data_IF_374400185340
#
_entry.id   IF_374400185340
#
_cell.length_a   1.000
_cell.length_b   1.000
_cell.length_c   1.000
_cell.angle_alpha   90.00
_cell.angle_beta   90.00
_cell.angle_gamma   90.00
#
_symmetry.space_group_name_H-M   'P 1'
#
loop_
_entity.id
_entity.type
_entity.pdbx_description
1 polymer ?
#
# COMPACT_ATOMS: atom_id res chain seq x y z
N UNK A 1 -14.77 10.17 -12.10
CA UNK A 1 -13.84 9.16 -12.21
C UNK A 1 -12.54 9.55 -12.44
N UNK A 2 -11.87 10.41 -13.87
CA UNK A 2 -10.96 10.96 -13.91
C UNK A 2 -9.89 11.35 -12.39
N UNK A 3 -10.68 11.98 -11.69
CA UNK A 3 -10.03 12.39 -9.86
C UNK A 3 -9.62 11.37 -9.33
N UNK A 4 -10.66 9.70 -9.83
CA UNK A 4 -10.13 8.49 -8.62
C UNK A 4 -8.89 7.91 -9.18
N UNK A 5 -8.76 7.73 -10.54
CA UNK A 5 -7.84 7.44 -11.03
C UNK A 5 -6.01 8.10 -11.01
N UNK A 6 -6.43 9.82 -10.82
CA UNK A 6 -5.28 10.07 -10.41
C UNK A 6 -4.77 10.32 -8.97
N UNK A 7 -5.89 9.49 -7.82
CA UNK A 7 -5.50 9.50 -6.74
C UNK A 7 -4.80 8.54 -6.62
N UNK A 8 -5.36 7.23 -7.18
CA UNK A 8 -4.55 6.06 -6.83
C UNK A 8 -3.37 5.97 -7.13
N UNK A 9 -3.05 6.27 -8.54
CA UNK A 9 -1.68 6.52 -9.04
C UNK A 9 -0.61 7.42 -8.46
N UNK A 10 -0.93 8.66 -7.49
CA UNK A 10 -0.09 8.99 -6.43
C UNK A 10 -0.24 8.22 -5.13
N UNK A 11 -1.09 7.44 -5.01
CA UNK A 11 -1.15 6.16 -3.92
C UNK A 11 -0.23 5.24 -3.80
N UNK A 12 -0.51 4.83 -5.36
CA UNK A 12 0.86 4.04 -5.83
C UNK A 12 2.01 4.31 -5.81
N UNK A 13 2.26 5.39 -6.12
CA UNK A 13 4.23 5.89 -6.09
C UNK A 13 4.03 6.48 -4.93
N UNK A 14 3.34 6.51 -4.47
CA UNK A 14 3.84 6.77 -2.45
C UNK A 14 4.22 5.22 -2.32
N UNK A 15 3.50 3.97 -2.60
CA UNK A 15 3.57 2.81 -1.68
C UNK A 15 4.93 2.57 -2.56
N UNK A 16 5.49 2.57 -3.91
CA UNK A 16 6.92 2.32 -4.40
C UNK A 16 7.66 2.83 -3.54
N UNK A 17 8.12 4.51 -3.25
CA UNK A 17 9.04 5.52 -2.76
C UNK A 17 8.90 4.36 -0.96
N UNK A 18 7.61 3.79 -0.39
CA UNK A 18 8.02 3.81 1.23
C UNK A 18 8.82 2.26 0.58
N UNK A 19 8.09 1.54 -0.24
CA UNK A 19 9.20 0.33 -0.51
C UNK A 19 10.36 0.04 -0.83
N UNK A 20 10.70 0.38 -1.46
CA UNK A 20 12.30 0.97 -1.83
C UNK A 20 12.87 1.85 -0.84
N UNK A 21 12.49 2.05 0.02
CA UNK A 21 13.62 2.77 1.38
C UNK A 21 12.97 1.50 2.39
N UNK A 22 11.94 0.90 2.59
CA UNK A 22 12.35 -0.23 3.42
C UNK A 22 13.15 -1.65 3.06
N UNK A 23 12.83 -1.59 1.73
CA UNK A 23 13.77 -2.76 0.83
C UNK A 23 15.17 -2.40 1.27
N UNK A 24 15.86 -1.26 1.28
CA UNK A 24 17.34 -0.75 0.85
C UNK A 24 17.29 -0.82 2.67
N UNK A 25 16.72 -0.92 3.70
CA UNK A 25 17.12 -1.09 5.19
C UNK A 25 17.41 -2.79 5.80
N UNK A 26 16.84 -3.58 4.88
CA UNK A 26 17.05 -4.66 5.29
C UNK A 26 18.28 -5.40 5.37
N UNK A 27 19.25 -4.49 4.49
CA UNK A 27 20.74 -4.76 4.52
C UNK A 27 21.52 -4.16 5.30
N UNK A 28 20.75 -3.14 5.94
CA UNK A 28 21.86 -2.47 7.12
C UNK A 28 21.06 -2.88 8.75
N UNK A 29 20.20 -3.82 8.65
CA UNK A 29 19.73 -4.76 10.04
C UNK A 29 18.64 -4.08 10.50
N UNK A 30 18.26 -2.94 10.20
CA UNK A 30 16.99 -2.47 10.73
C UNK A 30 15.66 -3.47 10.51
N UNK A 31 14.58 -3.08 11.40
CA UNK A 31 13.47 -4.01 11.08
C UNK A 31 12.24 -3.11 10.65
N UNK A 32 11.40 -3.36 10.04
CA UNK A 32 10.48 -2.60 9.52
C UNK A 32 9.46 -2.95 10.31
N UNK A 33 8.83 -1.42 10.47
CA UNK A 33 7.38 -1.85 11.24
C UNK A 33 6.42 -2.48 10.79
N UNK A 34 5.24 -3.54 11.96
CA UNK A 34 4.82 -4.01 11.52
C UNK A 34 3.37 -3.26 10.90
N UNK A 35 3.54 -2.06 11.02
CA UNK A 35 2.55 -1.36 10.45
C UNK A 35 2.51 -0.83 9.05
N UNK A 36 3.59 -0.70 8.41
CA UNK A 36 4.07 -0.29 7.68
C UNK A 36 3.81 -1.71 6.48
N UNK A 37 4.76 -2.68 7.12
CA UNK A 37 3.99 -3.74 6.34
C UNK A 37 2.38 -4.17 5.66
N UNK A 38 1.94 -4.03 6.94
CA UNK A 38 0.39 -4.05 6.53
C UNK A 38 -0.25 -3.09 5.90
N UNK A 39 0.09 -1.39 6.27
CA UNK A 39 -0.30 -0.74 5.43
C UNK A 39 0.42 -0.88 3.46
N UNK A 40 1.13 -1.70 3.52
CA UNK A 40 1.59 -1.79 1.88
C UNK A 40 1.13 -3.00 1.35
N UNK A 41 0.58 -4.11 2.04
CA UNK A 41 -0.27 -4.95 1.91
C UNK A 41 -1.62 -4.25 1.25
N UNK A 42 -2.30 -3.48 2.00
CA UNK A 42 -3.66 -3.03 2.21
C UNK A 42 -3.44 -2.08 1.22
N UNK A 43 -2.58 -0.99 0.55
CA UNK A 43 -2.61 -0.61 -0.57
C UNK A 43 -2.59 -1.51 -2.00
N UNK A 44 -1.85 -2.44 -1.89
CA UNK A 44 -1.68 -3.38 -3.06
C UNK A 44 -3.12 -4.02 -3.29
N UNK A 45 -4.20 -4.71 -1.96
CA UNK A 45 -5.46 -5.14 -1.79
C UNK A 45 -6.63 -4.00 -2.78
N UNK A 46 -6.39 -3.00 -2.46
CA UNK A 46 -6.72 -1.86 -2.90
C UNK A 46 -6.88 -1.41 -4.52
N UNK A 47 -5.37 -1.75 -4.82
CA UNK A 47 -5.48 -1.39 -6.37
C UNK A 47 -5.93 -2.63 -6.85
N UNK A 48 -5.77 -4.21 -6.42
CA UNK A 48 -6.64 -5.26 -7.17
C UNK A 48 -7.96 -4.76 -7.03
N UNK A 49 -8.64 -3.95 -6.15
CA UNK A 49 -10.29 -3.81 -6.15
C UNK A 49 -10.10 -2.33 -6.89
N UNK A 50 -10.06 -1.49 -7.43
CA UNK A 50 -9.84 -0.69 -8.19
C UNK A 50 -9.82 -1.45 -9.72
N UNK A 51 -8.77 -2.20 -10.05
CA UNK A 51 -8.15 -2.60 -11.29
C UNK A 51 -9.40 -3.76 -11.31
N UNK A 52 -10.08 -4.29 -10.54
CA UNK A 52 -10.85 -5.27 -10.93
C UNK A 52 -12.69 -4.47 -11.20
N UNK A 53 -12.84 -3.18 -10.75
CA UNK A 53 -13.88 -2.55 -10.98
C UNK A 53 -13.80 -1.20 -12.33
N UNK A 54 -12.72 -1.66 -12.57
CA UNK A 54 -12.34 -1.10 -13.83
C UNK A 54 -12.81 -1.97 -15.23
N UNK A 55 -12.15 -3.17 -15.03
CA UNK A 55 -12.45 -3.85 -15.67
C UNK A 55 -13.82 -4.98 -15.61
N UNK A 56 -15.05 -4.41 -14.30
CA UNK A 56 -16.27 -4.74 -14.79
C UNK A 56 -16.89 -3.51 -15.14
N UNK A 57 -16.41 -2.01 -15.52
CA UNK A 57 -17.11 -1.12 -15.80
C UNK A 57 -17.04 -1.20 -17.65
N UNK A 58 -15.56 -1.85 -18.12
CA UNK A 58 -15.38 -2.60 -19.37
C UNK A 58 -16.10 -3.12 -20.06
N UNK A 59 -16.14 -4.26 -19.11
CA UNK A 59 -17.20 -5.20 -19.68
C UNK A 59 -18.57 -4.82 -19.74
N UNK A 60 -19.16 -4.46 -19.13
CA UNK A 60 -21.04 -3.76 -18.79
C UNK A 60 -20.51 -2.82 -19.86
N UNK A 61 -19.64 -2.14 -20.93
CA UNK A 61 -19.80 -1.08 -21.76
C UNK A 61 -19.73 -1.99 -23.02
N UNK A 62 -19.25 -3.11 -23.27
CA UNK A 62 -19.22 -4.09 -24.24
C UNK A 62 -20.24 -4.65 -24.43
N UNK A 63 -21.33 -5.01 -23.31
CA UNK A 63 -22.32 -5.64 -23.11
C UNK A 63 -23.65 -5.07 -23.26
N UNK A 64 -23.40 -3.62 -23.22
CA UNK A 64 -24.88 -2.90 -23.21
C UNK A 64 -25.53 -2.16 -24.68
N UNK A 65 -25.28 -3.18 -25.88
CA UNK A 65 -25.98 -2.98 -27.09
C UNK A 65 -27.43 -3.96 -26.96
N UNK A 66 -27.42 -4.95 -26.13
CA UNK A 66 -28.65 -5.50 -26.09
C UNK A 66 -29.86 -5.73 -25.27
N UNK A 67 -29.86 -5.01 -23.83
CA UNK A 67 -30.83 -4.67 -23.21
C UNK A 67 -30.68 -3.48 -21.90
N UNK A 68 -31.94 -2.65 -21.68
CA UNK A 68 -31.56 -1.62 -20.49
C UNK A 68 -31.34 -2.24 -19.18
N UNK A 69 -30.14 -2.23 -18.89
CA UNK A 69 -29.35 -2.93 -17.64
C UNK A 69 -28.66 -1.49 -16.52
N UNK A 70 -29.23 -0.52 -16.71
CA UNK A 70 -28.35 1.11 -16.44
C UNK A 70 -28.10 0.92 -15.43
N UNK A 71 -29.52 1.09 -14.57
CA UNK A 71 -29.48 1.51 -12.94
C UNK A 71 -28.91 0.57 -12.24
N UNK A 72 -28.85 -0.65 -11.83
CA UNK A 72 -28.46 -1.45 -10.65
C UNK A 72 -27.28 -1.44 -10.84
N UNK A 73 -26.37 -1.92 -11.84
CA UNK A 73 -24.88 -2.00 -12.34
C UNK A 73 -24.02 -0.32 -12.20
N UNK A 74 -25.22 0.67 -12.73
CA UNK A 74 -24.59 1.71 -12.26
C UNK A 74 -24.67 1.97 -10.70
N UNK A 75 -25.75 1.71 -9.84
CA UNK A 75 -25.58 1.29 -8.69
C UNK A 75 -24.41 1.14 -7.68
N UNK A 76 -24.20 -0.29 -8.14
CA UNK A 76 -23.13 -0.79 -7.53
C UNK A 76 -21.36 -0.47 -8.03
N UNK A 77 -21.26 -0.07 -9.20
CA UNK A 77 -20.01 0.87 -9.59
C UNK A 77 -19.70 2.39 -8.50
N UNK A 78 -20.64 2.47 -8.09
CA UNK A 78 -20.82 3.93 -7.58
C UNK A 78 -20.83 3.68 -6.39
N UNK A 79 -21.25 2.52 -5.24
CA UNK A 79 -21.09 1.99 -4.14
C UNK A 79 -19.24 1.34 -4.14
N UNK A 80 -19.20 0.86 -4.90
CA UNK A 80 -17.87 0.32 -4.92
C UNK A 80 -16.83 1.87 -5.02
N UNK A 81 -16.78 2.67 -6.24
CA UNK A 81 -16.35 3.81 -6.46
C UNK A 81 -16.12 4.67 -4.65
N UNK A 82 -17.39 4.80 -4.15
CA UNK A 82 -17.39 5.45 -2.90
C UNK A 82 -16.72 4.32 -1.85
N UNK A 83 -16.72 3.27 -1.82
CA UNK A 83 -15.44 2.42 -0.46
C UNK A 83 -13.70 2.49 -1.00
N UNK A 84 -13.72 2.58 -2.48
CA UNK A 84 -12.17 2.54 -2.51
C UNK A 84 -11.92 3.98 -2.30
N UNK A 85 -12.47 5.26 -2.47
CA UNK A 85 -12.40 6.45 -1.90
C UNK A 85 -12.43 6.54 -0.64
N UNK A 86 -12.86 5.99 -0.01
CA UNK A 86 -12.55 5.98 1.92
C UNK A 86 -11.87 5.41 1.96
N UNK A 87 -11.22 3.97 1.29
CA UNK A 87 -10.09 3.28 1.65
C UNK A 87 -9.24 4.02 1.19
N UNK A 88 -9.35 4.57 0.26
CA UNK A 88 -7.90 5.75 -0.20
C UNK A 88 -7.47 6.74 0.90
N UNK A 89 -8.41 7.69 1.36
CA UNK A 89 -8.31 8.53 2.10
C UNK A 89 -7.01 7.79 3.52
N UNK A 90 -8.09 6.87 3.92
CA UNK A 90 -7.74 6.63 5.14
C UNK A 90 -6.07 5.73 5.18
N UNK A 91 -5.49 5.18 4.00
CA UNK A 91 -4.89 4.55 3.89
C UNK A 91 -3.27 5.66 3.53
N UNK A 92 -3.85 6.83 2.90
CA UNK A 92 -3.02 7.86 2.53
C UNK A 92 -2.58 8.51 3.79
N UNK A 93 -3.63 8.78 4.60
CA UNK A 93 -3.51 9.33 6.20
C UNK A 93 -2.49 8.71 6.87
N UNK A 94 -2.69 7.26 6.84
CA UNK A 94 -1.91 6.05 7.76
C UNK A 94 -0.43 6.57 7.08
N UNK A 95 -0.40 6.29 5.87
CA UNK A 95 1.02 6.35 5.21
C UNK A 95 1.82 8.05 5.50
N UNK A 96 0.92 9.19 5.30
CA UNK A 96 1.66 10.60 5.44
C UNK A 96 2.26 10.23 7.25
N UNK A 97 1.26 9.43 8.16
CA UNK A 97 1.44 9.10 9.57
C UNK A 97 3.09 8.52 10.13
N UNK A 98 3.28 7.57 9.04
CA UNK A 98 4.51 7.35 9.05
C UNK A 98 5.82 7.67 9.14
N UNK A 99 5.55 9.59 8.70
CA UNK A 99 6.50 10.25 8.77
C UNK A 99 8.23 10.00 8.01
N UNK A 100 9.22 10.23 9.04
CA UNK A 100 10.69 9.56 8.86
C UNK A 100 10.51 8.10 9.61
N UNK A 101 9.57 7.44 10.33
CA UNK A 101 9.50 6.47 11.32
C UNK A 101 9.09 5.47 10.48
N UNK A 102 9.95 5.01 9.34
CA UNK A 102 9.41 3.85 8.99
C UNK A 102 10.45 2.60 9.48
N UNK A 103 10.84 2.44 10.34
CA UNK A 103 11.93 1.74 10.45
C UNK A 103 12.46 1.59 12.35
N UNK A 104 12.63 0.10 12.68
CA UNK A 104 12.28 0.38 13.88
C UNK A 104 14.53 -0.20 14.23
N UNK A 105 15.10 0.68 14.90
CA UNK A 105 16.41 -0.46 15.56
C UNK A 105 16.19 -1.68 16.01
N UNK A 106 17.26 -2.40 15.59
CA UNK A 106 16.64 -4.05 15.72
C UNK A 106 18.76 -4.18 16.93
N UNK A 107 17.97 -3.86 18.22
CA UNK A 107 18.62 -3.93 19.26
C UNK A 107 19.87 -5.51 18.94
N UNK A 108 19.12 -6.12 18.54
CA UNK A 108 19.82 -7.51 18.32
C UNK A 108 21.35 -7.38 17.64
N UNK A 109 21.43 -6.50 16.98
CA UNK A 109 23.17 -6.27 16.23
C UNK A 109 24.19 -5.28 16.56
N UNK A 110 23.94 -5.47 18.06
CA UNK A 110 25.17 -4.75 18.92
C UNK A 110 26.22 -5.65 18.73
N UNK A 111 27.05 -5.44 17.97
CA UNK A 111 28.15 -6.03 17.73
C UNK A 111 28.83 -6.09 19.30
N UNK A 112 29.11 -6.69 20.35
CA UNK A 112 29.73 -6.93 21.64
C UNK A 112 31.29 -7.07 21.20
N UNK A 113 31.59 -6.08 20.87
CA UNK A 113 33.34 -6.35 20.39
C UNK A 113 33.73 -7.39 22.04
N UNK A 114 34.08 -8.42 21.15
CA UNK A 114 35.15 -9.52 22.11
C UNK A 114 36.14 -8.40 22.17
N UNK A 115 36.32 -7.89 23.33
CA UNK A 115 37.75 -7.74 23.93
C UNK A 115 38.26 -9.01 24.80
N UNK A 116 39.40 -9.30 24.40
CA UNK A 116 40.12 -10.56 24.44
C UNK A 116 40.71 -9.88 26.28
N UNK A 117 40.21 -10.56 27.02
CA UNK A 117 40.84 -10.06 28.10
C UNK A 117 42.41 -10.87 28.27
N UNK A 118 43.08 -10.14 28.72
CA UNK A 118 44.63 -10.41 28.85
C UNK A 118 45.21 -12.30 28.74
N UNK A 119 46.00 -12.76 28.07
CA UNK A 119 45.62 -14.42 28.51
C UNK A 119 46.89 -14.13 29.46
N UNK A 120 46.51 -14.81 30.35
CA UNK A 120 47.34 -15.03 31.77
C UNK A 120 48.67 -15.97 31.51
N UNK A 121 49.26 -16.08 31.56
CA UNK A 121 50.55 -17.35 31.15
C UNK A 121 50.47 -17.86 32.54
#
# INVERSE_FOLDING_TARGET
MKNLGEKMEKLRKFRDDIKEKVEGADGEGYKQKRDVLKWLKDVQKLEGEWESMQGSIAAAKTHAYKCCPKCSLRSEVSAQARNILDQLCELKKMGENFGSSLLVENYQVKKVEFIPGPSIE
#
